data_IF_157054443293
#
_entry.id   IF_157054443293
#
_cell.length_a   1.000
_cell.length_b   1.000
_cell.length_c   1.000
_cell.angle_alpha   90.00
_cell.angle_beta   90.00
_cell.angle_gamma   90.00
#
_symmetry.space_group_name_H-M   'P 1'
#
loop_
_entity.id
_entity.type
_entity.pdbx_description
1 polymer ?
#
# COMPACT_ATOMS: atom_id res chain seq x y z
N UNK A 1 7.82 -21.47 -6.65
CA UNK A 1 7.51 -20.51 -5.34
C UNK A 1 7.16 -19.74 -6.70
N UNK A 2 5.31 -18.65 -6.35
CA UNK A 2 5.51 -17.76 -7.95
C UNK A 2 6.14 -16.78 -7.12
N UNK A 3 6.89 -15.87 -8.53
CA UNK A 3 7.80 -14.83 -8.30
C UNK A 3 6.35 -13.50 -7.73
N UNK A 4 6.54 -13.12 -7.09
CA UNK A 4 5.74 -12.29 -6.56
C UNK A 4 5.69 -10.50 -7.73
N UNK A 5 6.69 -10.11 -8.55
CA UNK A 5 7.33 -9.26 -9.37
C UNK A 5 5.78 -9.81 -10.49
N UNK A 6 5.64 -11.25 -10.89
CA UNK A 6 4.92 -11.77 -11.67
C UNK A 6 3.71 -12.08 -11.66
N UNK A 7 3.12 -11.98 -10.34
CA UNK A 7 2.01 -11.91 -10.01
C UNK A 7 1.54 -10.50 -9.74
N UNK A 8 2.42 -9.33 -9.69
CA UNK A 8 2.01 -8.13 -9.63
C UNK A 8 2.07 -7.77 -10.67
N UNK A 9 2.24 -7.87 -11.61
CA UNK A 9 2.37 -7.34 -12.82
C UNK A 9 0.67 -8.27 -13.56
N UNK A 10 0.46 -9.37 -13.16
CA UNK A 10 -0.66 -9.76 -13.50
C UNK A 10 -1.52 -9.54 -12.39
N UNK A 11 -1.40 -8.94 -11.23
CA UNK A 11 -2.00 -8.06 -10.82
C UNK A 11 -3.13 -6.68 -10.98
N UNK A 12 -2.41 -5.92 -12.07
CA UNK A 12 -1.70 -4.75 -12.32
C UNK A 12 -2.78 -4.52 -13.75
N UNK A 13 -2.33 -6.01 -14.30
CA UNK A 13 -2.94 -5.81 -16.21
C UNK A 13 -3.66 -7.00 -16.53
N UNK A 14 -3.79 -7.86 -15.62
CA UNK A 14 -4.70 -8.99 -16.23
C UNK A 14 -6.20 -9.13 -16.58
N UNK A 15 -6.97 -9.69 -17.08
CA UNK A 15 -8.06 -10.04 -16.82
C UNK A 15 -8.49 -9.81 -15.63
N UNK A 16 -9.90 -9.74 -15.41
CA UNK A 16 -10.52 -9.81 -13.91
C UNK A 16 -10.09 -11.06 -12.82
N UNK A 17 -10.41 -12.62 -13.66
CA UNK A 17 -10.10 -13.44 -13.45
C UNK A 17 -8.57 -13.56 -12.74
N UNK A 18 -7.81 -13.45 -14.03
CA UNK A 18 -6.49 -13.25 -13.46
C UNK A 18 -5.63 -12.35 -12.45
N UNK A 19 -6.04 -11.18 -12.29
CA UNK A 19 -5.91 -9.79 -11.20
C UNK A 19 -6.34 -10.76 -9.54
N UNK A 20 -7.64 -11.02 -10.08
CA UNK A 20 -7.95 -12.13 -8.63
C UNK A 20 -6.89 -13.18 -8.32
N UNK A 21 -6.86 -14.08 -9.03
CA UNK A 21 -5.79 -15.06 -9.16
C UNK A 21 -4.50 -14.56 -8.60
N UNK A 22 -3.98 -13.45 -9.20
CA UNK A 22 -2.61 -13.02 -8.63
C UNK A 22 -3.26 -12.49 -7.70
N UNK A 23 -4.10 -11.74 -6.64
CA UNK A 23 -4.07 -10.90 -5.11
C UNK A 23 -4.70 -12.21 -4.37
N UNK A 24 -5.21 -13.18 -4.92
CA UNK A 24 -5.32 -14.34 -3.84
C UNK A 24 -3.86 -15.82 -3.51
N UNK A 25 -2.87 -15.42 -4.56
CA UNK A 25 -1.58 -15.79 -4.48
C UNK A 25 -0.91 -15.18 -3.67
N UNK A 26 -0.57 -13.59 -4.16
CA UNK A 26 -0.43 -12.86 -3.10
C UNK A 26 -0.34 -12.72 -1.70
N UNK A 27 -1.43 -13.12 -1.59
CA UNK A 27 -2.12 -13.33 0.05
C UNK A 27 -1.14 -14.28 0.90
N UNK A 28 -0.95 -15.28 -0.26
CA UNK A 28 -0.46 -17.00 0.34
C UNK A 28 1.52 -16.75 0.21
N UNK A 29 2.10 -15.72 -0.06
CA UNK A 29 3.42 -15.31 -0.28
C UNK A 29 4.17 -15.37 0.85
N UNK A 30 2.89 -14.46 2.06
CA UNK A 30 3.71 -13.70 3.28
C UNK A 30 4.53 -12.59 3.13
N UNK A 31 5.71 -12.90 3.77
CA UNK A 31 6.56 -11.54 3.71
C UNK A 31 7.28 -11.58 2.18
N UNK A 32 7.15 -12.36 1.38
CA UNK A 32 7.63 -11.93 -0.19
C UNK A 32 6.52 -10.45 -0.64
N UNK A 33 5.27 -10.56 -0.39
CA UNK A 33 4.22 -9.79 -0.63
C UNK A 33 5.24 -8.08 -0.28
N UNK A 34 5.88 -7.70 0.64
CA UNK A 34 6.23 -6.67 0.58
C UNK A 34 7.31 -6.38 0.02
N UNK A 35 7.94 -6.88 -1.26
CA UNK A 35 8.32 -6.58 -2.45
C UNK A 35 7.29 -5.59 -3.83
N UNK A 36 6.31 -5.72 -3.51
CA UNK A 36 5.29 -5.57 -4.31
C UNK A 36 4.24 -4.87 -3.82
N UNK A 37 4.51 -4.49 -2.21
CA UNK A 37 3.23 -3.81 -1.45
C UNK A 37 2.76 -2.43 -2.42
N UNK A 38 3.22 -1.87 -2.84
CA UNK A 38 2.75 -0.55 -3.95
C UNK A 38 1.40 -1.49 -5.06
N UNK A 39 1.72 -2.15 -5.80
CA UNK A 39 0.75 -2.77 -6.59
C UNK A 39 -0.15 -3.35 -5.55
N UNK A 40 -0.18 -3.89 -4.42
CA UNK A 40 -1.13 -4.48 -3.31
C UNK A 40 -2.16 -2.94 -3.06
N UNK A 41 -1.57 -1.73 -2.70
CA UNK A 41 -2.32 -0.61 -2.15
C UNK A 41 -3.01 -0.29 -3.63
N UNK A 42 -2.21 -0.46 -4.48
CA UNK A 42 -3.12 -0.12 -6.08
C UNK A 42 -4.46 -0.49 -6.14
N UNK A 43 -3.93 -2.03 -6.23
CA UNK A 43 -5.31 -2.72 -6.20
C UNK A 43 -6.50 -3.00 -5.12
N UNK A 44 -6.00 -2.45 -4.28
CA UNK A 44 -7.27 -2.06 -3.25
C UNK A 44 -8.54 -0.79 -4.03
N UNK A 45 -7.99 0.17 -5.51
CA UNK A 45 -8.61 0.74 -6.17
C UNK A 45 -10.27 -0.02 -7.02
N UNK A 46 -9.85 -1.21 -7.09
CA UNK A 46 -10.47 -2.09 -7.54
C UNK A 46 -11.71 -3.30 -6.20
N UNK A 47 -12.70 -2.69 -6.19
CA UNK A 47 -13.64 -3.34 -4.91
C UNK A 47 -13.61 -4.47 -5.05
N UNK A 48 -13.29 -5.62 -6.36
CA UNK A 48 -13.80 -6.65 -6.32
C UNK A 48 -12.58 -7.61 -6.04
N UNK A 49 -11.42 -6.73 -5.84
CA UNK A 49 -9.95 -6.98 -5.48
C UNK A 49 -9.57 -6.77 -3.77
N UNK A 50 -9.84 -5.40 -3.50
CA UNK A 50 -10.02 -5.16 -1.83
C UNK A 50 -10.30 -5.48 -1.01
N UNK A 51 -10.68 -7.02 -0.52
CA UNK A 51 -11.12 -7.97 0.10
C UNK A 51 -9.50 -8.91 0.59
N UNK A 52 -9.31 -9.15 -0.29
CA UNK A 52 -8.50 -9.97 -1.04
C UNK A 52 -6.64 -9.30 -0.56
N UNK A 53 -6.47 -8.07 -1.58
CA UNK A 53 -4.97 -7.06 -1.11
C UNK A 53 -5.18 -6.59 0.28
N UNK A 54 -6.35 -6.14 1.13
CA UNK A 54 -6.28 -5.28 2.35
C UNK A 54 -5.92 -6.41 3.43
N UNK A 55 -6.50 -8.10 3.29
CA UNK A 55 -5.90 -8.76 3.69
C UNK A 55 -4.98 -9.64 4.03
N UNK A 56 -4.12 -9.20 2.66
CA UNK A 56 -2.33 -9.56 2.60
C UNK A 56 -1.77 -8.44 2.76
N UNK A 57 -2.43 -7.09 3.34
CA UNK A 57 -1.52 -5.92 3.30
C UNK A 57 -1.75 -5.77 5.16
N UNK A 58 -2.46 -6.43 6.12
CA UNK A 58 -2.79 -6.40 7.14
C UNK A 58 -1.66 -7.52 7.92
N UNK A 59 -1.49 -8.16 7.34
CA UNK A 59 -0.53 -9.38 7.54
C UNK A 59 0.87 -8.50 7.66
N UNK A 60 0.57 -7.76 6.38
CA UNK A 60 2.42 -7.03 5.86
C UNK A 60 3.00 -6.42 6.92
N UNK A 61 4.18 -6.34 7.27
CA UNK A 61 5.34 -5.79 7.98
C UNK A 61 5.57 -4.21 7.30
N UNK A 62 6.74 -4.72 7.38
CA UNK A 62 7.20 -3.17 6.65
C UNK A 62 6.95 -3.66 5.49
N UNK A 63 6.74 -2.41 4.21
CA UNK A 63 6.93 -2.37 2.75
C UNK A 63 8.54 -3.14 2.47
N UNK A 64 9.46 -3.25 1.33
CA UNK A 64 10.35 -3.42 1.10
C UNK A 64 10.83 -1.48 0.19
N UNK A 65 12.13 -1.08 0.94
CA UNK A 65 12.45 0.33 0.73
C UNK A 65 12.41 0.99 -0.55
N UNK A 66 12.58 -0.05 -1.72
CA UNK A 66 12.26 0.37 -2.81
C UNK A 66 10.91 0.45 -3.71
N UNK A 67 9.86 -0.25 -2.44
CA UNK A 67 8.44 0.10 -2.85
C UNK A 67 7.97 1.72 -1.91
N UNK A 68 8.89 2.65 -0.98
CA UNK A 68 8.32 3.88 -0.78
C UNK A 68 7.99 4.70 -1.65
N UNK A 69 8.90 5.06 -2.94
CA UNK A 69 8.94 6.13 -3.88
C UNK A 69 7.43 5.42 -4.38
N UNK A 70 7.40 4.49 -4.54
CA UNK A 70 5.70 4.26 -5.32
C UNK A 70 4.48 4.61 -4.58
N UNK A 71 4.46 3.98 -3.12
CA UNK A 71 3.56 4.39 -2.06
C UNK A 71 3.63 5.74 -1.83
N UNK A 72 4.56 6.69 -1.59
CA UNK A 72 4.73 8.41 -1.38
C UNK A 72 3.44 8.71 -2.59
N UNK A 73 3.36 8.85 -3.35
CA UNK A 73 2.14 9.64 -3.97
C UNK A 73 0.65 9.14 -3.84
N UNK A 74 0.72 7.65 -3.79
CA UNK A 74 -0.59 7.07 -3.43
C UNK A 74 -1.28 7.76 -2.27
N UNK A 75 -0.60 8.15 -1.24
CA UNK A 75 -1.32 9.05 -0.20
C UNK A 75 -2.02 10.03 -0.26
N UNK A 76 -2.02 10.97 -1.70
CA UNK A 76 -2.99 11.69 -1.99
C UNK A 76 -4.26 10.95 -2.85
N UNK A 77 -3.84 9.46 -3.05
CA UNK A 77 -5.56 9.26 -3.40
C UNK A 77 -6.60 9.35 -3.27
N UNK A 78 -7.34 9.58 -4.40
CA UNK A 78 -9.03 10.08 -4.22
C UNK A 78 -9.83 8.81 -3.59
N UNK A 79 -8.92 7.73 -4.03
CA UNK A 79 -9.34 6.28 -3.36
C UNK A 79 -9.16 5.99 -1.72
N UNK A 80 -10.16 5.99 -0.50
CA UNK A 80 -9.62 6.28 0.65
C UNK A 80 -8.76 5.00 1.15
N UNK A 81 -9.13 3.47 0.69
CA UNK A 81 -8.56 2.46 1.50
C UNK A 81 -7.04 2.53 0.53
N UNK A 82 -6.99 3.11 -0.94
CA UNK A 82 -5.43 3.09 -1.01
C UNK A 82 -4.51 4.31 -0.84
N UNK A 83 -5.11 5.56 -0.16
CA UNK A 83 -4.62 6.35 0.46
C UNK A 83 -4.19 6.31 2.24
N UNK A 84 -5.26 5.46 2.51
CA UNK A 84 -5.03 4.76 4.01
C UNK A 84 -4.33 3.68 3.90
N UNK A 85 -4.14 2.70 3.16
CA UNK A 85 -3.05 1.94 3.10
C UNK A 85 -1.06 2.08 2.71
N UNK A 86 -1.17 3.02 1.87
CA UNK A 86 0.16 4.09 1.74
C UNK A 86 0.33 4.70 2.62
N UNK A 87 -0.38 5.41 3.49
CA UNK A 87 0.27 6.02 4.74
C UNK A 87 0.94 4.74 5.74
N UNK A 88 -0.26 4.20 5.94
CA UNK A 88 0.10 2.72 6.85
C UNK A 88 1.38 2.09 6.50
N UNK A 89 1.72 1.96 5.15
CA UNK A 89 3.23 1.26 5.13
C UNK A 89 3.86 2.20 5.33
N UNK A 90 3.82 3.65 4.63
CA UNK A 90 5.17 4.21 4.83
C UNK A 90 5.03 4.68 6.56
N UNK A 91 4.52 4.51 7.32
CA UNK A 91 4.28 4.70 8.32
C UNK A 91 5.18 3.43 9.51
N UNK A 92 4.31 2.61 8.96
CA UNK A 92 5.66 0.75 9.09
C UNK A 92 6.94 0.64 9.00
N UNK A 93 7.25 1.49 7.59
CA UNK A 93 8.39 1.80 7.26
C UNK A 93 9.65 2.84 8.25
N UNK A 94 8.47 3.40 8.66
CA UNK A 94 9.50 4.48 10.25
C UNK A 94 10.33 5.14 9.15
N UNK A 95 11.76 5.51 9.55
CA UNK A 95 12.60 6.38 9.23
C UNK A 95 13.42 6.27 7.97
N UNK A 96 13.39 4.89 6.99
CA UNK A 96 13.16 4.90 5.83
C UNK A 96 12.33 5.28 5.07
N UNK A 97 10.98 6.16 5.48
CA UNK A 97 10.22 6.24 4.89
C UNK A 97 10.39 8.10 5.15
N UNK A 98 11.21 8.53 5.34
CA UNK A 98 11.46 10.04 6.51
C UNK A 98 11.11 10.98 5.07
N UNK A 99 11.52 10.90 3.87
CA UNK A 99 11.50 11.33 2.59
C UNK A 99 10.07 11.54 2.20
N UNK A 100 8.98 10.94 2.34
CA UNK A 100 7.64 11.56 1.79
C UNK A 100 6.67 11.95 3.35
N UNK A 101 7.64 12.57 4.45
CA UNK A 101 7.00 13.39 5.23
C UNK A 101 6.24 14.74 4.54
N UNK A 102 6.61 15.16 3.22
CA UNK A 102 5.77 15.92 2.88
C UNK A 102 4.24 15.63 2.43
N UNK A 103 4.03 14.39 1.64
CA UNK A 103 3.43 14.02 1.47
C UNK A 103 2.42 13.34 2.52
N UNK A 104 2.76 13.02 3.92
CA UNK A 104 2.09 12.50 4.54
C UNK A 104 1.41 13.92 5.69
N UNK A 105 2.66 15.07 5.33
CA UNK A 105 1.33 16.17 5.70
C UNK A 105 0.44 16.83 4.90
N UNK A 106 0.60 16.34 3.69
CA UNK A 106 -0.40 16.86 2.80
C UNK A 106 -1.54 15.88 3.19
N UNK A 107 -1.83 14.54 3.49
CA UNK A 107 -2.44 13.62 3.51
C UNK A 107 -3.19 13.97 4.78
N UNK A 108 -2.38 14.55 5.84
CA UNK A 108 -3.49 15.18 6.99
C UNK A 108 -3.66 16.33 6.76
N UNK A 109 -3.68 17.42 5.73
CA UNK A 109 -4.48 18.15 5.49
C UNK A 109 -5.77 18.02 4.78
N UNK A 110 -4.85 17.59 3.40
CA UNK A 110 -6.21 16.97 2.19
C UNK A 110 -7.08 15.90 2.00
N UNK A 111 -6.52 14.68 3.25
CA UNK A 111 -7.13 13.67 3.40
C UNK A 111 -8.18 13.16 2.80
N UNK A 112 -8.96 12.44 1.88
CA UNK A 112 -10.25 12.45 1.66
C UNK A 112 -11.25 12.01 2.72
N UNK A 113 -10.63 10.92 3.86
CA UNK A 113 -11.66 11.02 4.73
C UNK A 113 -10.86 11.17 6.19
N UNK A 114 -11.53 11.30 7.14
CA UNK A 114 -11.27 11.15 8.44
C UNK A 114 -9.97 9.89 8.81
N UNK A 115 -10.35 9.23 8.44
CA UNK A 115 -9.27 7.52 8.74
C UNK A 115 -8.25 8.01 7.92
N UNK A 116 -8.05 8.27 6.51
CA UNK A 116 -6.77 8.64 5.77
C UNK A 116 -6.13 9.69 6.33
N UNK A 117 -6.60 10.85 6.85
CA UNK A 117 -5.88 12.08 7.78
C UNK A 117 -4.96 11.70 9.23
N UNK A 118 -6.02 10.51 10.12
CA UNK A 118 -5.45 10.37 11.36
C UNK A 118 -4.46 9.27 11.31
N UNK A 119 -4.61 8.78 9.81
CA UNK A 119 -3.51 7.31 9.34
C UNK A 119 -2.59 7.97 9.13
N UNK A 120 -2.35 9.18 8.29
CA UNK A 120 -0.73 10.35 7.95
C UNK A 120 -0.57 10.71 9.18
N UNK A 121 -1.14 11.09 9.89
CA UNK A 121 -0.95 11.56 11.08
C UNK A 121 -0.01 10.66 11.63
N UNK A 122 -0.58 9.53 12.43
CA UNK A 122 -0.02 8.50 12.61
C UNK A 122 1.08 7.94 12.06
N UNK A 123 1.66 7.94 10.86
CA UNK A 123 2.83 7.85 9.95
C UNK A 123 3.91 8.79 10.30
N UNK A 124 2.99 10.34 10.25
CA UNK A 124 4.16 11.15 10.46
C UNK A 124 5.09 11.23 12.21
N UNK A 125 4.29 10.13 13.21
CA UNK A 125 4.62 9.97 14.82
C UNK A 125 5.56 8.83 14.29
N UNK A 126 5.67 8.20 13.48
CA UNK A 126 6.58 7.25 13.24
C UNK A 126 7.91 7.39 12.62
N UNK A 127 8.01 8.89 12.03
CA UNK A 127 8.83 9.43 11.46
C UNK A 127 10.29 10.39 12.16
N UNK A 128 11.51 9.95 12.09
CA UNK A 128 12.32 10.94 12.10
C UNK A 128 11.92 12.42 12.09
N UNK A 129 11.72 13.55 13.03
CA UNK A 129 11.79 14.37 13.15
C UNK A 129 12.09 15.63 12.09
#
# INVERSE_FOLDING_TARGET
>A
MDDPYELAARLQSGTPAERLDAADRLSRTGDQAATVAAALVEACADPTLQPVCVGTLEELGSPADHQLGLLGPLVASEHDVVAYWAATLLGRAGSAAAEHRPALEAGVRTGVTEAVRKRAAWALERLPA
#
